data_IF_482674425746
#
_entry.id   IF_482674425746
#
_cell.length_a   1.000
_cell.length_b   1.000
_cell.length_c   1.000
_cell.angle_alpha   90.00
_cell.angle_beta   90.00
_cell.angle_gamma   90.00
#
_symmetry.space_group_name_H-M   'P 1'
#
loop_
_entity.id
_entity.type
_entity.pdbx_description
1 polymer ?
#
# COMPACT_ATOMS: atom_id res chain seq x y z
N UNK A 1 -35.00 -29.71 14.98
CA UNK A 1 -34.17 -29.39 13.77
C UNK A 1 -32.73 -28.38 14.21
N UNK A 2 -32.04 -28.58 14.12
CA UNK A 2 -30.63 -28.01 14.86
C UNK A 2 -30.00 -27.59 14.08
N UNK A 3 -30.16 -26.14 13.61
CA UNK A 3 -29.74 -25.62 12.47
C UNK A 3 -27.86 -25.53 13.07
N UNK A 4 -27.03 -25.83 12.15
CA UNK A 4 -25.35 -26.48 12.34
C UNK A 4 -24.36 -25.21 11.93
N UNK A 5 -25.00 -24.28 11.25
CA UNK A 5 -24.18 -23.16 10.71
C UNK A 5 -24.33 -21.69 11.08
N UNK A 6 -23.44 -21.09 11.20
CA UNK A 6 -23.23 -19.79 12.27
C UNK A 6 -23.98 -18.74 11.13
N UNK A 7 -24.28 -18.84 10.26
CA UNK A 7 -25.28 -18.63 9.29
C UNK A 7 -26.82 -18.66 9.63
N UNK A 8 -26.94 -19.85 9.74
CA UNK A 8 -28.25 -20.27 10.44
C UNK A 8 -28.94 -20.17 11.51
N UNK A 9 -28.15 -19.61 12.17
CA UNK A 9 -28.05 -19.10 13.91
C UNK A 9 -28.25 -17.61 14.04
N UNK A 10 -27.52 -17.18 13.36
CA UNK A 10 -27.23 -15.54 13.35
C UNK A 10 -27.83 -14.76 12.50
N UNK A 11 -27.73 -15.41 10.83
CA UNK A 11 -28.20 -14.78 9.57
C UNK A 11 -30.07 -14.46 9.92
N UNK A 12 -30.37 -13.59 9.35
CA UNK A 12 -31.63 -13.30 8.98
C UNK A 12 -32.36 -13.09 7.63
N UNK A 13 -31.47 -12.89 6.63
CA UNK A 13 -31.88 -12.91 5.59
C UNK A 13 -30.37 -13.09 4.51
N UNK A 14 -30.85 -13.36 2.65
CA UNK A 14 -29.86 -13.61 2.50
C UNK A 14 -29.02 -12.66 2.42
N UNK A 15 -29.15 -11.09 2.17
CA UNK A 15 -28.25 -10.03 2.49
C UNK A 15 -27.63 -10.03 3.76
N UNK A 16 -28.32 -10.37 5.00
CA UNK A 16 -28.04 -10.06 6.29
C UNK A 16 -27.88 -11.28 7.21
N UNK A 17 -27.00 -12.40 6.13
CA UNK A 17 -26.66 -13.52 6.60
C UNK A 17 -25.05 -13.46 7.70
N UNK A 18 -25.12 -11.98 7.98
CA UNK A 18 -23.78 -12.15 9.41
C UNK A 18 -22.75 -12.33 9.33
N UNK A 19 -22.73 -12.59 8.04
CA UNK A 19 -21.11 -13.44 7.86
C UNK A 19 -20.43 -13.10 6.39
N UNK A 20 -19.38 -12.13 6.36
CA UNK A 20 -18.87 -12.08 4.80
C UNK A 20 -17.48 -12.67 4.85
N UNK A 21 -16.78 -13.44 3.71
CA UNK A 21 -15.71 -13.82 3.77
C UNK A 21 -15.31 -13.69 2.41
N UNK A 22 -14.23 -14.26 1.76
CA UNK A 22 -13.62 -14.30 0.58
C UNK A 22 -13.93 -15.19 0.07
N UNK A 23 -13.96 -15.28 -1.70
CA UNK A 23 -14.09 -16.76 -2.55
C UNK A 23 -12.72 -17.12 -2.90
N UNK A 24 -11.76 -16.62 -2.89
CA UNK A 24 -10.43 -16.65 -3.55
C UNK A 24 -9.35 -16.25 -2.78
N UNK A 25 -8.27 -17.08 -3.01
CA UNK A 25 -6.95 -16.19 -1.98
C UNK A 25 -6.78 -14.73 -2.43
N UNK A 26 -6.80 -14.43 -4.13
CA UNK A 26 -6.64 -13.33 -4.39
C UNK A 26 -7.97 -12.18 -3.94
N UNK A 27 -8.82 -12.82 -3.75
CA UNK A 27 -10.12 -11.86 -3.42
C UNK A 27 -9.58 -11.79 -1.59
N UNK A 28 -9.41 -12.31 -0.72
CA UNK A 28 -8.75 -12.28 0.72
C UNK A 28 -7.53 -11.55 0.59
N UNK A 29 -6.82 -11.84 -0.34
CA UNK A 29 -5.46 -10.67 -0.41
C UNK A 29 -5.96 -9.59 -0.39
N UNK A 30 -6.90 -9.48 -1.20
CA UNK A 30 -7.06 -7.84 -1.75
C UNK A 30 -8.15 -7.43 -0.53
N UNK A 31 -8.92 -8.15 0.34
CA UNK A 31 -9.66 -7.59 1.10
C UNK A 31 -8.90 -7.16 2.42
N UNK A 32 -7.71 -8.05 2.50
CA UNK A 32 -7.18 -8.36 3.84
C UNK A 32 -6.38 -7.03 3.70
N UNK A 33 -5.51 -6.25 2.76
CA UNK A 33 -4.74 -5.32 2.35
C UNK A 33 -5.67 -3.89 2.56
N UNK A 34 -7.33 -4.01 1.64
CA UNK A 34 -7.94 -2.55 2.48
C UNK A 34 -8.26 -2.60 3.64
N UNK A 35 -8.33 -3.22 4.75
CA UNK A 35 -8.91 -3.04 5.66
C UNK A 35 -7.61 -3.25 6.85
N UNK A 36 -6.91 -3.80 6.25
CA UNK A 36 -5.30 -3.83 7.29
C UNK A 36 -4.37 -3.70 6.38
N UNK A 37 -4.18 -2.13 6.24
CA UNK A 37 -2.94 -1.64 4.94
C UNK A 37 -1.36 -2.35 5.49
N UNK A 38 -1.15 -2.47 7.04
CA UNK A 38 -0.03 -2.37 7.42
C UNK A 38 0.17 -3.94 7.46
N UNK A 39 -0.98 -4.90 7.38
CA UNK A 39 -0.34 -6.65 7.37
C UNK A 39 0.16 -7.00 6.65
N UNK A 40 1.24 -7.96 6.62
CA UNK A 40 2.95 -8.86 5.80
C UNK A 40 1.50 -9.92 5.68
N UNK A 41 1.13 -9.89 4.27
CA UNK A 41 0.89 -11.13 3.56
C UNK A 41 1.77 -12.31 2.66
N UNK A 42 1.69 -12.92 3.44
CA UNK A 42 2.52 -14.36 3.31
C UNK A 42 2.09 -14.84 1.94
N UNK A 43 3.22 -15.30 1.35
CA UNK A 43 4.41 -15.18 1.17
C UNK A 43 5.18 -14.15 0.46
N UNK A 44 5.97 -13.22 1.29
CA UNK A 44 7.10 -12.32 0.25
C UNK A 44 7.72 -12.32 -0.65
N UNK A 45 6.86 -11.39 -1.56
CA UNK A 45 7.52 -11.65 -3.24
C UNK A 45 8.95 -12.12 -2.90
N UNK A 46 9.25 -13.37 -3.62
CA UNK A 46 10.84 -13.13 -3.98
C UNK A 46 11.18 -13.69 -5.62
N UNK A 47 12.39 -13.93 -5.99
CA UNK A 47 12.59 -14.51 -6.96
C UNK A 47 12.13 -13.52 -7.97
N UNK A 48 11.87 -14.35 -9.20
CA UNK A 48 11.11 -12.51 -10.38
C UNK A 48 10.24 -12.18 -9.73
N UNK A 49 9.22 -12.62 -8.98
CA UNK A 49 8.17 -11.55 -8.51
C UNK A 49 9.22 -10.14 -7.87
N UNK A 50 9.73 -10.45 -6.99
CA UNK A 50 10.14 -9.77 -6.20
C UNK A 50 11.12 -7.99 -7.81
N UNK A 51 11.64 -9.14 -8.14
CA UNK A 51 12.14 -8.33 -9.75
C UNK A 51 11.37 -7.33 -10.53
N UNK A 52 9.90 -7.95 -10.76
CA UNK A 52 9.13 -7.36 -11.35
C UNK A 52 8.74 -6.44 -10.70
N UNK A 53 7.96 -6.29 -9.27
CA UNK A 53 7.79 -5.33 -8.40
C UNK A 53 8.71 -3.87 -8.30
N UNK A 54 10.22 -4.30 -8.56
CA UNK A 54 11.00 -3.26 -8.14
C UNK A 54 11.09 -2.90 -9.87
N UNK A 55 10.97 -3.46 -11.22
CA UNK A 55 11.23 -3.14 -12.12
C UNK A 55 10.07 -2.16 -12.58
N UNK A 56 8.47 -2.01 -11.95
CA UNK A 56 7.73 -1.78 -12.61
C UNK A 56 7.33 -0.82 -11.55
N UNK A 57 7.41 -0.54 -9.94
CA UNK A 57 6.84 0.20 -9.40
C UNK A 57 8.04 0.97 -8.47
N UNK A 58 9.47 0.54 -8.28
CA UNK A 58 10.66 1.26 -7.66
C UNK A 58 11.34 2.19 -8.70
N UNK A 59 12.02 1.24 -9.58
CA UNK A 59 12.86 1.53 -10.51
C UNK A 59 12.99 2.80 -11.07
N UNK A 60 12.00 3.09 -11.72
CA UNK A 60 11.73 4.40 -12.90
C UNK A 60 11.77 5.67 -11.98
N UNK A 61 11.78 5.52 -10.34
CA UNK A 61 11.77 7.05 -9.19
C UNK A 61 13.06 6.72 -9.17
N UNK A 62 13.50 5.58 -8.65
CA UNK A 62 14.77 5.32 -8.04
C UNK A 62 15.88 5.78 -8.80
N UNK A 63 16.19 4.94 -10.16
CA UNK A 63 16.85 5.41 -10.85
C UNK A 63 17.15 6.76 -10.96
N UNK A 64 16.29 7.67 -11.54
CA UNK A 64 15.97 9.41 -11.42
C UNK A 64 17.15 10.01 -10.08
N UNK A 65 16.24 9.43 -8.94
CA UNK A 65 17.27 10.15 -7.85
C UNK A 65 18.55 9.07 -7.89
N UNK A 66 18.96 8.28 -7.92
CA UNK A 66 20.44 7.81 -8.34
C UNK A 66 20.94 8.78 -9.29
N UNK A 67 20.68 9.32 -10.72
CA UNK A 67 20.94 9.31 -11.19
C UNK A 67 21.70 11.17 -11.18
N UNK A 68 20.70 11.65 -10.11
CA UNK A 68 20.36 13.12 -10.00
C UNK A 68 21.59 13.27 -8.82
N UNK A 69 21.59 12.05 -8.29
CA UNK A 69 22.67 11.87 -6.67
C UNK A 69 24.30 12.09 -7.04
N UNK A 70 24.49 11.46 -7.93
CA UNK A 70 26.13 11.00 -8.62
C UNK A 70 26.40 12.97 -9.39
N UNK A 71 25.40 13.49 -9.89
CA UNK A 71 25.63 14.64 -10.65
C UNK A 71 25.52 15.43 -9.52
N UNK A 72 24.93 15.56 -8.69
CA UNK A 72 24.82 16.23 -7.14
C UNK A 72 25.85 16.51 -6.47
N UNK A 73 26.34 15.33 -5.84
CA UNK A 73 27.57 14.45 -4.94
C UNK A 73 27.25 15.27 -3.38
N UNK A 74 26.43 15.22 -3.18
CA UNK A 74 26.22 15.88 -1.49
C UNK A 74 26.98 15.09 -0.54
N UNK A 75 27.15 16.30 0.37
CA UNK A 75 28.09 15.48 1.46
C UNK A 75 27.06 14.61 2.15
N UNK A 76 26.39 14.32 2.13
CA UNK A 76 25.40 13.11 2.96
C UNK A 76 24.16 12.29 1.58
N UNK A 77 24.78 11.58 0.97
CA UNK A 77 24.19 11.26 -0.48
C UNK A 77 23.07 10.71 0.47
N UNK A 78 23.08 9.69 1.43
CA UNK A 78 21.19 9.01 1.34
C UNK A 78 20.34 10.17 1.91
N UNK A 79 20.51 10.79 2.75
CA UNK A 79 19.77 11.98 3.52
C UNK A 79 19.43 12.65 2.30
N UNK A 80 19.99 13.09 1.26
CA UNK A 80 19.58 13.46 0.46
C UNK A 80 18.98 12.78 -0.75
N UNK A 81 19.24 11.82 -0.93
CA UNK A 81 17.93 11.00 -1.97
C UNK A 81 16.76 10.65 -1.10
N UNK A 82 17.08 10.30 0.45
CA UNK A 82 15.86 9.99 0.80
C UNK A 82 14.52 11.19 0.49
N UNK A 83 15.23 12.36 0.86
CA UNK A 83 14.39 13.89 0.52
C UNK A 83 13.95 13.97 -0.52
N UNK A 84 14.64 13.66 -1.64
CA UNK A 84 14.79 13.86 -2.93
C UNK A 84 13.43 12.84 -3.42
N UNK A 85 13.58 11.51 -3.20
CA UNK A 85 12.66 10.30 -2.86
C UNK A 85 10.78 10.70 -2.14
N UNK A 86 10.95 11.69 -1.33
CA UNK A 86 9.69 12.04 -0.70
C UNK A 86 9.38 13.43 -1.68
N UNK A 87 10.02 14.59 -2.13
CA UNK A 87 9.35 15.14 -3.39
C UNK A 87 9.39 14.45 -4.56
N UNK A 88 9.93 13.34 -4.88
CA UNK A 88 9.72 12.45 -6.35
C UNK A 88 8.87 11.44 -6.58
N UNK A 89 7.92 11.66 -4.75
CA UNK A 89 7.11 10.28 -5.12
C UNK A 89 6.16 10.30 -6.28
N UNK A 90 5.70 9.52 -7.24
CA UNK A 90 4.49 9.36 -7.83
C UNK A 90 3.47 8.96 -7.62
N UNK A 91 3.06 8.30 -6.28
CA UNK A 91 2.07 8.37 -6.17
C UNK A 91 1.73 9.35 -5.03
N UNK A 92 2.53 10.37 -4.66
CA UNK A 92 1.66 11.42 -3.77
C UNK A 92 1.60 12.77 -4.42
N UNK A 93 0.51 13.52 -4.89
CA UNK A 93 0.50 14.51 -5.32
C UNK A 93 1.20 15.47 -4.59
N UNK A 94 2.13 16.53 -5.44
CA UNK A 94 2.14 17.88 -4.74
C UNK A 94 1.19 18.74 -4.56
N UNK A 95 0.89 18.99 -3.13
CA UNK A 95 -0.40 19.95 -3.06
C UNK A 95 0.63 21.72 -2.91
N UNK A 96 0.46 21.86 -3.70
CA UNK A 96 0.51 23.54 -4.11
C UNK A 96 0.23 24.23 -2.66
N UNK A 97 0.94 24.54 -2.04
CA UNK A 97 0.52 25.24 -0.67
C UNK A 97 0.06 26.92 -1.20
N UNK A 98 -1.21 26.85 -0.90
CA UNK A 98 -1.74 28.30 -0.47
C UNK A 98 -3.23 27.78 0.21
N UNK A 99 -3.30 27.13 1.24
CA UNK A 99 -4.66 27.17 2.39
C UNK A 99 -3.89 27.58 3.28
N UNK A 100 -4.63 28.98 4.26
CA UNK A 100 -4.27 29.16 5.35
C UNK A 100 -4.41 28.04 6.52
N UNK A 101 -3.23 28.74 7.02
CA UNK A 101 -2.94 27.65 8.33
C UNK A 101 -4.17 28.11 9.54
N UNK A 102 -5.70 27.24 9.48
CA UNK A 102 -6.01 26.88 10.66
C UNK A 102 -5.40 26.53 11.56
N UNK A 103 -5.09 27.64 12.68
CA UNK A 103 -4.75 27.46 13.47
C UNK A 103 -5.96 26.75 14.53
N UNK A 104 -5.67 25.98 15.44
CA UNK A 104 -5.98 25.64 16.97
C UNK A 104 -7.67 26.00 16.95
N UNK A 105 -8.80 25.24 17.13
CA UNK A 105 -9.85 25.03 18.19
C UNK A 105 -9.89 23.81 18.84
#
# INVERSE_FOLDING_TARGET
MQFYSLRAIYGTDDQRNALHGSDSFSSAEREIRFFFPDSIIEPVPTGQAAKDYLSHEINPTLLKGLTALCKQKPEDPVVWLADWLIDNNPNKPKIAGNGPSVEDA
#
